data_IF_261025636167
#
_entry.id   IF_261025636167
#
_cell.length_a   1.000
_cell.length_b   1.000
_cell.length_c   1.000
_cell.angle_alpha   90.00
_cell.angle_beta   90.00
_cell.angle_gamma   90.00
#
_symmetry.space_group_name_H-M   'P 1'
#
loop_
_entity.id
_entity.type
_entity.pdbx_description
1 polymer ?
#
# COMPACT_ATOMS: atom_id res chain seq x y z
N UNK A 1 -28.71 -30.17 8.41
CA UNK A 1 -29.52 -29.92 6.69
C UNK A 1 -27.85 -29.76 5.97
N UNK A 2 -27.87 -30.77 5.17
CA UNK A 2 -26.61 -30.52 4.12
C UNK A 2 -26.82 -29.71 2.63
N UNK A 3 -26.87 -28.35 2.77
CA UNK A 3 -26.89 -27.21 1.45
C UNK A 3 -26.04 -27.34 0.45
N UNK A 4 -24.75 -27.74 0.88
CA UNK A 4 -23.69 -27.99 0.23
C UNK A 4 -22.42 -28.89 -0.39
N UNK A 5 -23.06 -29.96 -0.92
CA UNK A 5 -22.58 -31.31 -1.78
C UNK A 5 -23.26 -30.84 -3.00
N UNK A 6 -21.98 -30.32 -3.67
CA UNK A 6 -22.31 -30.48 -5.76
C UNK A 6 -21.12 -30.01 -5.86
N UNK A 7 -20.08 -31.65 -5.55
CA UNK A 7 -18.94 -31.47 -6.80
C UNK A 7 -18.80 -30.60 -7.77
N UNK A 8 -17.78 -29.76 -8.22
CA UNK A 8 -17.55 -28.89 -9.36
C UNK A 8 -17.17 -29.63 -10.15
N UNK A 9 -17.76 -30.36 -10.97
CA UNK A 9 -16.90 -30.71 -12.17
C UNK A 9 -15.89 -30.41 -12.84
N UNK A 10 -14.42 -31.28 -12.96
CA UNK A 10 -13.32 -30.37 -12.53
C UNK A 10 -13.52 -30.42 -14.76
N UNK A 11 -13.14 -29.79 -15.35
CA UNK A 11 -12.99 -28.45 -16.86
C UNK A 11 -11.46 -28.15 -16.66
N UNK A 12 -10.43 -29.38 -16.83
CA UNK A 12 -8.87 -28.96 -17.13
C UNK A 12 -8.89 -27.55 -18.07
N UNK A 13 -9.14 -26.44 -17.75
CA UNK A 13 -8.54 -25.13 -18.52
C UNK A 13 -6.97 -24.96 -18.48
N UNK A 14 -6.05 -25.39 -19.25
CA UNK A 14 -4.60 -25.28 -19.51
C UNK A 14 -4.64 -23.61 -18.80
N UNK A 15 -4.31 -23.35 -17.68
CA UNK A 15 -4.11 -22.00 -17.17
C UNK A 15 -2.92 -22.04 -17.43
N UNK A 16 -2.39 -20.69 -18.35
CA UNK A 16 -0.82 -20.51 -18.35
C UNK A 16 -0.52 -18.91 -17.65
N UNK A 17 -2.21 -18.74 -17.16
CA UNK A 17 -2.38 -17.42 -16.07
C UNK A 17 -1.27 -17.35 -14.66
N UNK A 18 -1.75 -18.86 -14.06
CA UNK A 18 -1.30 -19.00 -12.45
C UNK A 18 0.02 -19.79 -12.21
N UNK A 19 0.94 -19.53 -13.37
CA UNK A 19 1.93 -20.04 -13.52
C UNK A 19 3.36 -19.28 -12.31
N UNK A 20 3.16 -18.53 -12.21
CA UNK A 20 3.74 -17.46 -11.33
C UNK A 20 3.18 -17.88 -9.83
N UNK A 21 2.08 -18.22 -9.63
CA UNK A 21 1.23 -18.39 -8.67
C UNK A 21 0.39 -19.78 -8.49
N UNK A 22 1.58 -21.03 -8.68
CA UNK A 22 1.34 -22.11 -8.56
C UNK A 22 0.84 -22.78 -7.01
N UNK A 23 0.92 -22.17 -6.17
CA UNK A 23 0.82 -22.19 -4.95
C UNK A 23 -0.60 -22.04 -4.63
N UNK A 24 -1.34 -21.08 -5.36
CA UNK A 24 -2.79 -21.07 -5.21
C UNK A 24 -3.71 -22.43 -6.19
N UNK A 25 -4.35 -23.31 -5.22
CA UNK A 25 -4.88 -24.30 -5.57
C UNK A 25 -6.32 -23.58 -6.94
N UNK A 26 -6.68 -24.28 -8.11
CA UNK A 26 -8.18 -23.59 -8.81
C UNK A 26 -9.30 -23.43 -8.34
N UNK A 27 -9.26 -24.12 -6.74
CA UNK A 27 -10.25 -23.76 -6.48
C UNK A 27 -10.24 -22.88 -5.15
N UNK A 28 -8.96 -22.30 -5.11
CA UNK A 28 -8.87 -20.49 -4.14
C UNK A 28 -8.97 -20.00 -4.57
N UNK A 29 -10.07 -18.91 -4.12
CA UNK A 29 -9.94 -17.66 -4.74
C UNK A 29 -9.87 -16.75 -3.47
N UNK A 30 -8.97 -16.06 -3.97
CA UNK A 30 -8.27 -14.87 -3.08
C UNK A 30 -8.58 -13.69 -3.23
N UNK A 31 -9.13 -12.98 -2.38
CA UNK A 31 -9.64 -11.47 -2.66
C UNK A 31 -9.05 -10.49 -1.48
N UNK A 32 -8.46 -10.81 -1.33
CA UNK A 32 -8.04 -9.65 -0.34
C UNK A 32 -6.55 -9.25 -0.02
N UNK A 33 -6.14 -8.56 -1.43
CA UNK A 33 -4.95 -8.06 -2.23
C UNK A 33 -4.84 -6.92 -1.19
N UNK A 34 -5.69 -5.68 -1.49
CA UNK A 34 -5.63 -4.64 -0.38
C UNK A 34 -4.93 -4.84 0.72
N UNK A 35 -5.50 -5.99 1.71
CA UNK A 35 -3.88 -5.90 2.30
C UNK A 35 -2.94 -6.48 2.57
N UNK A 36 -2.83 -7.61 1.47
CA UNK A 36 -1.47 -8.49 1.36
C UNK A 36 -1.74 -8.89 -0.09
N UNK A 37 -1.15 -8.82 -1.40
CA UNK A 37 -0.94 -9.36 -1.91
C UNK A 37 -0.33 -10.34 -2.46
N UNK A 38 -0.58 -11.78 -3.11
CA UNK A 38 -0.13 -13.24 -3.34
C UNK A 38 1.41 -12.55 -3.86
N UNK A 39 2.81 -13.30 -3.52
CA UNK A 39 3.95 -12.77 -4.29
C UNK A 39 3.98 -14.65 -5.24
N UNK A 40 4.68 -13.71 -6.50
CA UNK A 40 5.33 -14.28 -7.59
C UNK A 40 6.05 -15.22 -7.41
N UNK A 41 6.13 -16.27 -7.93
CA UNK A 41 7.55 -17.39 -8.25
C UNK A 41 8.52 -16.15 -7.95
N UNK A 42 8.96 -15.73 -9.33
CA UNK A 42 10.15 -14.60 -9.38
C UNK A 42 10.52 -14.47 -8.01
N UNK A 43 9.98 -13.92 -7.13
CA UNK A 43 10.16 -13.27 -5.86
C UNK A 43 10.60 -14.05 -4.88
N UNK A 44 9.73 -15.29 -4.61
CA UNK A 44 10.02 -16.71 -3.90
C UNK A 44 11.48 -16.88 -4.36
N UNK A 45 12.23 -17.21 -5.63
CA UNK A 45 13.06 -17.38 -6.22
C UNK A 45 14.32 -17.10 -5.75
N UNK A 46 14.07 -15.41 -6.08
CA UNK A 46 15.14 -14.20 -5.57
C UNK A 46 15.33 -14.31 -4.26
N UNK A 47 14.41 -14.57 -3.55
CA UNK A 47 14.53 -14.45 -2.06
C UNK A 47 15.28 -15.58 -1.63
N UNK A 48 15.09 -16.87 -1.99
CA UNK A 48 15.97 -18.12 -1.88
C UNK A 48 17.27 -18.13 -2.45
N UNK A 49 17.16 -17.54 -3.70
CA UNK A 49 18.73 -17.63 -4.17
C UNK A 49 19.59 -16.67 -3.05
N UNK A 50 18.86 -15.31 -3.00
CA UNK A 50 19.72 -14.79 -1.33
C UNK A 50 20.16 -15.18 -0.61
N UNK A 51 19.36 -16.45 -0.22
CA UNK A 51 19.87 -17.10 1.26
C UNK A 51 21.00 -18.26 0.83
N UNK A 52 20.48 -18.94 -0.51
CA UNK A 52 21.31 -20.11 -0.58
C UNK A 52 22.87 -19.75 -1.14
N UNK A 53 22.91 -18.93 -2.04
CA UNK A 53 24.06 -18.42 -2.94
C UNK A 53 25.13 -16.93 -2.53
N UNK A 54 24.76 -16.02 -1.97
CA UNK A 54 25.39 -15.08 -1.34
C UNK A 54 24.65 -14.68 -0.16
N UNK A 55 24.39 -15.25 0.91
CA UNK A 55 23.83 -14.84 2.35
C UNK A 55 24.67 -13.89 2.67
N UNK A 56 24.80 -12.89 2.61
CA UNK A 56 25.85 -12.22 2.97
C UNK A 56 25.34 -10.67 3.94
N UNK A 57 25.75 -10.10 4.92
CA UNK A 57 26.01 -8.82 4.97
C UNK A 57 26.10 -7.71 3.74
N UNK A 58 25.39 -6.82 3.53
CA UNK A 58 25.58 -5.51 2.76
C UNK A 58 26.38 -4.11 3.76
N UNK A 59 26.83 -3.22 3.00
CA UNK A 59 27.83 -2.44 3.27
C UNK A 59 28.66 -2.24 4.09
N UNK A 60 29.69 -1.32 3.57
CA UNK A 60 31.06 -1.53 3.98
C UNK A 60 31.82 -2.78 4.00
N UNK A 61 31.70 -4.12 3.46
CA UNK A 61 32.03 -5.55 2.86
C UNK A 61 33.55 -5.02 1.84
N UNK A 62 34.07 -6.02 1.33
CA UNK A 62 34.83 -5.59 0.68
C UNK A 62 35.07 -7.26 -0.05
N UNK A 63 34.27 -8.46 0.36
CA UNK A 63 34.59 -9.73 -0.32
C UNK A 63 33.04 -9.29 -1.31
N UNK A 64 32.86 -10.75 -1.93
CA UNK A 64 32.38 -10.50 -3.54
C UNK A 64 30.41 -10.85 -3.22
N UNK A 65 30.29 -11.86 -1.82
CA UNK A 65 29.02 -11.69 -1.84
C UNK A 65 28.56 -10.18 -1.02
N UNK A 66 29.03 -9.58 -0.16
CA UNK A 66 28.96 -8.60 0.29
C UNK A 66 28.86 -7.51 -0.70
N UNK A 67 29.23 -7.75 -2.20
CA UNK A 67 28.95 -6.49 -3.26
C UNK A 67 27.80 -6.63 -3.65
N UNK A 68 27.60 -8.00 -3.81
CA UNK A 68 26.67 -8.18 -4.81
C UNK A 68 25.55 -8.18 -4.35
N UNK A 69 25.02 -8.10 -2.63
CA UNK A 69 24.29 -7.55 -1.94
C UNK A 69 24.30 -5.77 -1.93
N UNK A 70 25.19 -4.68 -2.21
CA UNK A 70 25.22 -3.83 -2.35
C UNK A 70 24.47 -3.01 -3.69
N UNK A 71 25.00 -3.95 -4.76
CA UNK A 71 24.45 -3.79 -6.17
C UNK A 71 22.89 -4.39 -6.30
N UNK A 72 22.77 -4.96 -5.77
CA UNK A 72 21.19 -5.19 -5.53
C UNK A 72 20.02 -4.73 -4.95
N UNK A 73 20.74 -3.97 -3.83
CA UNK A 73 20.11 -2.80 -2.99
C UNK A 73 19.90 -2.23 -3.49
N UNK A 74 21.18 -1.45 -4.15
CA UNK A 74 20.75 0.14 -4.92
C UNK A 74 19.84 -0.11 -6.47
N UNK A 75 20.12 -1.52 -6.48
CA UNK A 75 18.74 -2.09 -8.33
C UNK A 75 17.83 -1.80 -7.55
N UNK A 76 17.03 -1.91 -6.55
CA UNK A 76 16.33 -2.10 -5.74
C UNK A 76 15.61 -0.58 -5.33
N UNK A 77 16.16 0.62 -5.20
CA UNK A 77 16.28 1.79 -4.80
C UNK A 77 16.23 2.27 -6.12
N UNK A 78 16.93 2.28 -7.44
CA UNK A 78 16.86 2.69 -8.35
C UNK A 78 14.85 2.26 -9.07
N UNK A 79 14.63 0.83 -8.74
CA UNK A 79 13.44 0.28 -9.65
C UNK A 79 12.24 0.82 -9.00
N UNK A 80 12.30 1.51 -7.48
CA UNK A 80 11.48 2.21 -6.66
C UNK A 80 11.38 3.39 -6.96
N UNK A 81 12.51 4.00 -7.77
CA UNK A 81 12.31 5.72 -7.90
C UNK A 81 11.30 5.51 -8.96
N UNK A 82 12.22 4.55 -9.74
CA UNK A 82 11.48 4.48 -11.35
C UNK A 82 9.91 4.32 -11.22
N UNK A 83 9.53 3.36 -10.53
CA UNK A 83 8.01 3.31 -10.78
C UNK A 83 7.42 4.58 -9.90
N UNK A 84 7.91 4.71 -9.03
CA UNK A 84 7.12 6.50 -8.58
C UNK A 84 7.54 7.28 -9.49
N UNK A 85 8.10 7.59 -10.53
CA UNK A 85 8.30 9.12 -11.00
C UNK A 85 9.63 9.56 -10.62
N UNK A 86 10.20 9.08 -10.01
CA UNK A 86 11.29 10.54 -9.31
C UNK A 86 12.29 10.51 -9.51
N UNK A 87 13.32 11.43 -9.73
CA UNK A 87 14.97 11.53 -9.61
C UNK A 87 15.70 10.93 -8.52
N UNK A 88 16.79 10.29 -8.74
CA UNK A 88 17.64 10.06 -7.27
C UNK A 88 18.63 11.81 -7.28
N UNK A 89 18.48 12.37 -8.23
CA UNK A 89 19.17 13.46 -7.51
C UNK A 89 18.38 14.67 -6.75
N UNK A 90 17.00 14.16 -6.72
CA UNK A 90 16.22 14.66 -5.70
C UNK A 90 15.50 14.21 -4.50
N UNK A 91 15.80 12.39 -4.39
CA UNK A 91 15.06 11.79 -4.12
C UNK A 91 15.91 10.78 -3.00
N UNK A 92 15.81 10.15 -2.39
CA UNK A 92 16.33 9.20 -1.72
C UNK A 92 15.38 8.07 -0.93
N UNK A 93 15.28 6.56 -1.43
CA UNK A 93 15.00 5.68 -0.41
C UNK A 93 15.62 5.00 0.34
N UNK A 94 14.57 4.44 1.72
CA UNK A 94 15.17 3.91 2.19
C UNK A 94 14.20 2.61 2.96
N UNK A 95 14.45 1.42 3.82
CA UNK A 95 13.69 0.38 3.67
C UNK A 95 13.29 0.59 5.12
N UNK A 96 12.26 0.20 5.48
CA UNK A 96 11.64 0.15 7.32
C UNK A 96 10.60 -1.23 7.04
N UNK A 97 10.14 -1.32 8.56
CA UNK A 97 9.10 -2.55 8.63
C UNK A 97 7.81 -2.26 7.70
N UNK A 98 7.23 -1.47 7.59
CA UNK A 98 6.23 -1.05 6.98
C UNK A 98 6.06 0.20 6.43
N UNK A 99 4.43 0.41 5.76
CA UNK A 99 3.98 1.71 5.76
C UNK A 99 4.06 2.30 7.08
N UNK A 100 3.44 1.81 8.11
CA UNK A 100 3.14 2.43 9.64
C UNK A 100 4.39 3.00 10.10
N UNK A 101 5.50 2.10 9.99
CA UNK A 101 6.97 2.24 10.87
C UNK A 101 7.70 3.32 9.73
N UNK A 102 7.40 3.76 8.46
CA UNK A 102 7.96 4.56 7.90
C UNK A 102 7.40 5.69 8.14
N UNK A 103 5.80 6.26 7.80
CA UNK A 103 5.07 7.10 8.95
C UNK A 103 5.56 7.75 9.66
N UNK A 104 6.02 7.20 11.25
CA UNK A 104 6.29 7.28 11.75
C UNK A 104 7.23 7.76 12.12
N UNK A 105 8.61 6.82 11.83
CA UNK A 105 9.52 7.46 11.63
C UNK A 105 10.12 8.79 11.04
N UNK A 106 9.78 9.55 9.55
CA UNK A 106 9.79 10.82 9.48
C UNK A 106 8.58 11.90 10.07
N UNK A 107 7.72 11.49 10.66
CA UNK A 107 6.54 12.02 11.99
C UNK A 107 7.43 12.59 12.92
N UNK A 108 8.25 11.12 13.63
CA UNK A 108 8.77 11.71 14.71
C UNK A 108 9.76 12.87 14.83
N UNK A 109 10.53 12.78 13.91
CA UNK A 109 11.84 13.27 13.13
C UNK A 109 11.85 14.35 12.89
N UNK A 110 10.46 15.17 12.31
CA UNK A 110 10.16 16.12 11.97
C UNK A 110 10.73 17.46 12.87
N UNK A 111 11.07 18.74 12.52
CA UNK A 111 12.03 19.37 13.42
C UNK A 111 10.88 20.71 13.91
N UNK A 112 10.59 20.74 15.81
CA UNK A 112 9.98 21.34 16.30
C UNK A 112 9.97 22.77 15.98
N UNK A 113 8.76 23.24 16.35
CA UNK A 113 8.84 24.88 15.78
C UNK A 113 8.54 25.45 14.67
N UNK A 114 8.64 24.52 13.54
CA UNK A 114 8.77 25.03 11.87
C UNK A 114 7.49 24.86 11.61
N UNK A 115 6.69 24.11 11.49
CA UNK A 115 5.68 23.83 11.40
C UNK A 115 4.27 24.36 12.21
N UNK A 116 3.41 25.01 11.49
CA UNK A 116 1.74 25.42 12.11
C UNK A 116 0.66 25.03 12.39
N UNK A 117 0.94 23.42 11.90
CA UNK A 117 -0.08 22.93 11.59
C UNK A 117 -0.06 21.77 11.32
N UNK A 118 -0.96 20.32 11.71
CA UNK A 118 -0.96 19.25 11.37
C UNK A 118 -2.21 19.09 10.57
N UNK A 119 -2.19 18.51 9.09
CA UNK A 119 -3.41 18.62 8.24
C UNK A 119 -3.39 16.81 7.83
N UNK A 120 -4.84 16.50 7.57
CA UNK A 120 -4.81 15.20 7.41
C UNK A 120 -6.31 14.69 7.06
N UNK A 121 -7.02 13.93 6.27
CA UNK A 121 -8.08 13.63 6.27
C UNK A 121 -8.86 12.57 6.62
N UNK A 122 -10.18 12.25 6.53
CA UNK A 122 -11.37 11.82 7.35
C UNK A 122 -11.28 10.49 7.15
N UNK A 123 -10.94 10.04 5.79
CA UNK A 123 -10.52 8.82 5.54
C UNK A 123 -9.24 7.65 5.60
N UNK A 124 -8.21 7.87 6.10
CA UNK A 124 -7.72 8.04 6.45
C UNK A 124 -7.34 6.21 6.70
N UNK A 125 -6.28 5.75 6.87
CA UNK A 125 -6.11 4.39 7.11
C UNK A 125 -5.72 4.81 9.19
N UNK A 126 -5.85 3.85 9.85
CA UNK A 126 -5.09 3.91 10.96
C UNK A 126 -3.43 4.54 10.88
N UNK A 127 -2.99 3.61 10.24
CA UNK A 127 -1.15 4.18 9.94
C UNK A 127 -1.36 5.76 9.77
N UNK A 128 -2.05 6.47 9.39
CA UNK A 128 -2.22 7.91 9.28
C UNK A 128 -2.95 8.93 10.29
N UNK A 129 -4.05 8.19 10.79
CA UNK A 129 -4.90 8.78 11.48
C UNK A 129 -4.16 8.94 12.83
N UNK A 130 -3.70 7.81 13.01
CA UNK A 130 -2.94 7.83 14.55
C UNK A 130 -1.74 8.56 14.87
N UNK A 131 -0.57 8.58 13.78
CA UNK A 131 0.25 9.01 14.02
C UNK A 131 0.35 10.57 13.94
N UNK A 132 -0.99 10.81 12.99
CA UNK A 132 -1.22 12.57 13.04
C UNK A 132 -1.77 12.84 14.11
N UNK A 133 -2.15 12.29 14.87
CA UNK A 133 -3.10 12.77 16.36
C UNK A 133 -2.13 12.91 17.52
N UNK A 134 -0.99 11.57 17.06
CA UNK A 134 0.22 11.49 18.15
C UNK A 134 1.00 12.56 17.96
N UNK A 135 1.45 13.09 16.89
CA UNK A 135 2.33 13.73 16.52
C UNK A 135 2.27 15.14 16.58
N UNK A 136 0.83 15.81 16.54
CA UNK A 136 -0.07 16.88 16.66
C UNK A 136 0.08 17.99 18.10
N UNK A 137 -0.31 16.23 18.79
CA UNK A 137 0.44 16.39 20.69
C UNK A 137 1.53 16.95 21.00
N UNK A 138 2.64 16.08 20.05
CA UNK A 138 3.60 16.06 20.62
C UNK A 138 4.03 17.24 19.99
N UNK A 139 4.19 17.98 18.66
CA UNK A 139 4.40 19.65 18.34
C UNK A 139 3.87 20.48 18.79
N UNK A 140 2.45 20.48 20.06
CA UNK A 140 1.70 21.87 20.12
C UNK A 140 0.93 22.19 19.09
N UNK A 141 0.67 21.74 17.93
CA UNK A 141 0.21 22.18 17.07
C UNK A 141 -1.36 21.87 16.57
N UNK A 142 -2.02 22.77 16.19
CA UNK A 142 -3.39 22.52 16.02
C UNK A 142 -3.53 21.09 14.64
N UNK A 143 -4.17 20.46 14.66
CA UNK A 143 -4.51 18.99 13.70
C UNK A 143 -6.00 19.36 13.41
N UNK A 144 -5.85 19.64 11.76
CA UNK A 144 -7.01 19.78 10.76
C UNK A 144 -7.40 18.46 9.82
N UNK A 145 -8.61 17.89 10.17
CA UNK A 145 -9.33 16.59 9.33
C UNK A 145 -10.06 17.60 8.23
N UNK A 146 -9.56 16.97 7.31
CA UNK A 146 -10.29 17.73 6.05
C UNK A 146 -11.29 16.69 5.35
N UNK A 147 -12.25 16.90 4.98
CA UNK A 147 -13.37 16.37 4.04
C UNK A 147 -13.18 16.08 3.06
N UNK A 148 -13.56 14.36 2.87
CA UNK A 148 -13.55 13.42 1.11
C UNK A 148 -14.52 14.22 0.41
N UNK A 149 -14.63 14.73 -0.33
CA UNK A 149 -15.40 14.78 -1.91
C UNK A 149 -15.96 13.97 -2.06
N UNK A 150 -17.58 13.89 -2.82
CA UNK A 150 -17.88 12.92 -3.51
C UNK A 150 -16.91 12.16 -4.56
N UNK A 151 -16.52 12.70 -5.20
CA UNK A 151 -15.57 12.92 -6.58
C UNK A 151 -13.76 12.02 -6.09
N UNK A 152 -13.36 12.39 -5.09
CA UNK A 152 -12.51 11.75 -4.30
C UNK A 152 -11.56 13.02 -4.21
N UNK A 153 -11.89 14.28 -4.11
CA UNK A 153 -10.65 15.32 -3.66
C UNK A 153 -11.28 15.58 -2.68
N UNK A 154 -10.11 16.30 -2.08
CA UNK A 154 -10.20 16.83 -0.06
C UNK A 154 -10.68 18.30 -0.47
N UNK A 155 -11.74 18.76 0.59
CA UNK A 155 -12.21 19.89 0.79
C UNK A 155 -11.39 20.47 1.64
N UNK A 156 -10.71 21.74 1.11
CA UNK A 156 -9.18 22.79 2.07
C UNK A 156 -9.86 24.06 1.73
N UNK A 157 -9.48 25.16 2.43
CA UNK A 157 -8.80 26.30 2.16
C UNK A 157 -7.58 26.70 2.08
N UNK A 158 -7.12 27.35 1.73
CA UNK A 158 -5.24 27.72 1.48
C UNK A 158 -5.04 28.06 2.81
N UNK A 159 -5.90 28.49 3.49
CA UNK A 159 -5.27 28.67 5.51
C UNK A 159 -5.16 27.20 5.67
N UNK A 160 -6.04 26.01 5.99
CA UNK A 160 -6.17 25.11 5.74
C UNK A 160 -4.61 24.36 5.89
N UNK A 161 -3.90 24.57 4.84
CA UNK A 161 -2.48 23.77 4.42
C UNK A 161 -1.30 25.23 4.46
N UNK A 162 -1.64 26.29 4.99
CA UNK A 162 -0.25 27.31 5.23
C UNK A 162 0.30 26.56 6.37
N UNK A 163 1.86 26.74 5.71
CA UNK A 163 2.78 26.27 6.89
C UNK A 163 2.74 24.74 7.23
N UNK A 164 1.74 24.07 7.13
CA UNK A 164 1.18 22.38 7.29
C UNK A 164 2.08 21.55 7.13
N UNK A 165 2.13 20.38 8.10
CA UNK A 165 2.50 19.05 7.51
C UNK A 165 1.28 18.42 7.12
N UNK A 166 0.92 18.00 5.90
CA UNK A 166 -0.16 17.13 5.39
C UNK A 166 0.29 15.99 5.15
N UNK A 167 -0.54 14.99 6.09
CA UNK A 167 -0.24 13.58 5.95
C UNK A 167 -1.52 12.68 5.48
N UNK A 168 -1.69 12.30 4.10
CA UNK A 168 -2.92 12.03 3.62
C UNK A 168 -2.56 10.23 2.70
N UNK A 169 -3.39 9.67 2.19
CA UNK A 169 -3.43 8.56 1.45
C UNK A 169 -3.58 8.92 0.25
N UNK A 170 -2.82 8.43 -0.60
CA UNK A 170 -2.72 8.89 -2.20
C UNK A 170 -3.80 7.81 -3.19
N UNK A 171 -4.00 6.67 -2.34
CA UNK A 171 -5.31 5.51 -2.67
C UNK A 171 -5.77 5.19 -1.92
N UNK A 172 -7.29 5.48 -1.23
CA UNK A 172 -8.16 4.53 -0.32
C UNK A 172 -8.29 3.05 -0.38
N UNK A 173 -8.04 2.20 0.66
CA UNK A 173 -7.85 1.13 0.98
C UNK A 173 -9.59 0.59 1.19
N UNK A 174 -10.75 1.35 1.00
CA UNK A 174 -12.03 0.99 1.27
C UNK A 174 -12.72 0.80 -0.01
N UNK A 175 -12.37 2.17 -1.14
CA UNK A 175 -13.10 2.06 -2.62
C UNK A 175 -11.96 2.16 -3.60
N UNK A 176 -10.65 1.90 -3.52
CA UNK A 176 -9.56 1.95 -4.61
C UNK A 176 -9.84 3.40 -5.15
N UNK A 177 -10.22 4.65 -4.37
CA UNK A 177 -10.17 6.19 -5.21
C UNK A 177 -9.11 6.81 -5.08
N UNK A 178 -8.18 7.44 -5.96
CA UNK A 178 -7.00 8.38 -5.94
C UNK A 178 -7.43 9.22 -5.54
N UNK A 179 -6.35 10.06 -4.62
CA UNK A 179 -6.73 11.65 -4.22
C UNK A 179 -6.75 12.31 -6.17
N UNK A 180 -8.32 13.10 -5.76
CA UNK A 180 -8.23 13.41 -7.48
C UNK A 180 -7.46 14.67 -7.37
N UNK A 181 -7.63 16.08 -6.77
CA UNK A 181 -7.15 17.03 -6.72
C UNK A 181 -5.47 17.30 -6.08
N UNK A 182 -4.89 15.94 -6.39
CA UNK A 182 -3.62 15.92 -5.52
C UNK A 182 -2.37 17.11 -5.75
N UNK A 183 -2.19 17.43 -7.23
CA UNK A 183 -1.20 18.47 -7.90
C UNK A 183 -1.46 19.50 -7.33
N UNK A 184 -3.42 20.01 -7.17
CA UNK A 184 -3.36 21.04 -6.56
C UNK A 184 -3.26 21.20 -5.31
N UNK A 185 -3.52 20.07 -4.58
CA UNK A 185 -2.61 20.59 -2.90
C UNK A 185 -1.73 20.55 -2.68
N UNK A 186 -0.79 19.98 -3.60
CA UNK A 186 0.61 19.54 -3.19
C UNK A 186 1.00 21.29 -3.67
N UNK A 187 0.78 21.65 -4.86
CA UNK A 187 0.88 23.51 -4.94
C UNK A 187 0.83 24.27 -4.13
N UNK A 188 -0.92 23.77 -3.56
CA UNK A 188 -1.19 25.18 -2.40
C UNK A 188 -0.24 24.81 -0.73
N UNK A 189 -0.21 23.86 -0.65
CA UNK A 189 0.95 23.36 0.59
C UNK A 189 2.36 24.00 -0.16
N UNK A 190 3.29 23.49 -0.98
CA UNK A 190 4.42 24.38 -1.16
C UNK A 190 4.55 25.69 -1.43
N UNK A 191 3.77 26.33 -1.96
CA UNK A 191 3.53 27.85 -2.16
C UNK A 191 3.03 28.13 -0.16
N UNK A 192 2.37 27.42 0.23
CA UNK A 192 2.63 28.18 1.81
C UNK A 192 3.85 27.34 2.61
N UNK A 193 4.84 27.34 2.03
CA UNK A 193 6.07 26.44 3.18
C UNK A 193 5.51 25.70 3.91
N UNK A 194 4.18 24.76 3.75
CA UNK A 194 4.00 23.42 3.82
C UNK A 194 4.59 21.91 3.47
N UNK A 195 4.65 20.85 3.90
CA UNK A 195 4.85 19.80 3.47
C UNK A 195 4.11 18.82 2.95
N UNK A 196 4.21 17.66 2.32
CA UNK A 196 3.12 17.07 1.56
C UNK A 196 3.88 15.52 2.05
N UNK A 197 3.01 14.90 3.01
CA UNK A 197 3.47 13.53 3.10
C UNK A 197 2.47 12.11 2.83
N UNK A 198 3.08 11.38 1.76
CA UNK A 198 1.99 10.62 0.88
C UNK A 198 1.60 9.13 1.84
N UNK A 199 0.56 8.58 2.16
CA UNK A 199 0.44 7.34 1.97
C UNK A 199 0.45 6.18 0.70
N UNK A 200 1.20 6.15 -0.12
CA UNK A 200 1.26 5.01 -0.77
C UNK A 200 0.84 3.89 -1.13
N UNK A 201 0.31 3.10 0.02
CA UNK A 201 0.32 1.73 0.46
C UNK A 201 -0.49 0.95 -1.04
N UNK A 202 -1.40 1.33 -1.17
CA UNK A 202 -2.70 0.86 -2.21
C UNK A 202 -1.83 1.55 -3.62
N UNK A 203 -0.83 2.62 -4.03
CA UNK A 203 -1.02 3.37 -4.87
C UNK A 203 -0.41 2.85 -5.84
N UNK A 204 0.58 2.00 -5.52
CA UNK A 204 1.83 1.23 -6.56
C UNK A 204 1.55 0.58 -7.35
N UNK A 205 0.47 -0.21 -7.31
CA UNK A 205 -0.39 -1.11 -7.88
C UNK A 205 -1.66 -1.04 -8.20
N UNK A 206 -2.52 -0.21 -7.93
CA UNK A 206 -3.83 0.19 -8.59
C UNK A 206 -3.50 1.51 -9.68
N UNK A 207 -2.75 2.56 -9.33
CA UNK A 207 -2.40 3.72 -10.17
C UNK A 207 -1.12 4.74 -9.73
N UNK A 208 -0.09 3.74 -9.90
CA UNK A 208 1.21 4.78 -9.95
C UNK A 208 1.33 6.08 -10.42
N UNK A 209 0.32 6.59 -11.98
CA UNK A 209 0.50 7.56 -11.94
C UNK A 209 0.32 8.82 -11.42
N UNK A 210 -0.77 9.25 -10.50
CA UNK A 210 -0.39 9.90 -9.29
C UNK A 210 1.03 9.92 -8.98
N UNK A 211 1.81 9.41 -8.39
CA UNK A 211 2.62 9.24 -7.82
C UNK A 211 3.60 10.21 -8.34
N UNK A 212 4.04 10.08 -9.91
CA UNK A 212 4.87 10.60 -10.98
C UNK A 212 4.68 11.91 -10.83
N UNK A 213 3.14 12.19 -10.85
CA UNK A 213 2.50 14.00 -11.00
C UNK A 213 2.71 14.40 -10.05
N UNK A 214 2.85 14.27 -8.56
CA UNK A 214 2.69 15.09 -7.21
C UNK A 214 4.17 15.43 -7.08
N UNK A 215 4.72 16.25 -6.55
CA UNK A 215 6.17 16.63 -6.10
C UNK A 215 5.95 16.55 -4.52
N UNK A 216 5.93 15.24 -3.77
CA UNK A 216 5.27 14.72 -2.95
C UNK A 216 7.19 14.78 -1.88
N UNK A 217 6.59 15.67 -0.48
CA UNK A 217 7.70 15.73 0.19
C UNK A 217 8.51 14.10 1.23
N UNK A 218 7.63 13.68 1.06
CA UNK A 218 8.31 11.82 1.69
C UNK A 218 6.73 10.99 1.07
N UNK A 219 6.71 9.62 0.70
CA UNK A 219 5.95 8.69 0.03
C UNK A 219 6.26 7.34 0.94
N UNK A 220 5.40 7.05 2.01
CA UNK A 220 5.47 5.70 2.30
C UNK A 220 4.48 4.21 2.21
N UNK A 221 5.14 3.25 1.61
CA UNK A 221 4.12 2.69 0.97
C UNK A 221 4.91 1.10 1.79
N UNK A 222 4.36 0.16 1.53
CA UNK A 222 4.38 -1.59 2.33
C UNK A 222 4.55 -2.61 0.95
N UNK A 223 5.92 -3.29 0.74
CA UNK A 223 5.98 -4.31 -0.17
C UNK A 223 5.29 -4.97 -0.84
N UNK A 224 4.44 -5.36 0.52
CA UNK A 224 3.67 -6.52 0.95
C UNK A 224 2.17 -6.51 -0.32
N UNK A 225 2.34 -5.11 -0.06
CA UNK A 225 0.79 -4.76 -1.13
C UNK A 225 1.75 -4.59 -2.68
N UNK A 226 2.39 -4.58 -2.51
CA UNK A 226 2.84 -5.03 -4.27
C UNK A 226 3.49 -6.28 -4.85
N UNK A 227 3.16 -7.04 -4.28
CA UNK A 227 3.38 -8.63 -4.78
C UNK A 227 4.81 -8.43 -3.99
N UNK A 228 5.77 -7.81 -3.58
CA UNK A 228 6.59 -8.33 -2.45
C UNK A 228 6.45 -8.75 -1.11
N UNK A 229 7.82 -9.08 -0.55
CA UNK A 229 7.83 -9.51 0.83
C UNK A 229 7.12 -8.29 1.74
N UNK A 230 7.19 -8.57 2.97
CA UNK A 230 7.35 -8.05 4.26
C UNK A 230 7.81 -6.53 4.11
N UNK A 231 7.81 -5.65 4.32
CA UNK A 231 8.78 -4.65 4.08
C UNK A 231 8.31 -3.39 3.61
N UNK A 232 8.66 -2.27 4.50
CA UNK A 232 8.43 -0.39 4.04
C UNK A 232 9.15 -0.38 3.58
N UNK A 233 8.84 0.70 2.59
CA UNK A 233 9.80 2.15 2.01
C UNK A 233 8.94 3.16 2.19
N UNK A 234 10.34 3.97 2.12
CA UNK A 234 10.24 5.71 2.33
C UNK A 234 10.61 6.01 1.35
N UNK A 235 10.34 7.05 0.42
CA UNK A 235 10.71 7.62 -0.66
C UNK A 235 10.49 9.13 -0.12
N UNK A 236 11.94 10.12 0.13
CA UNK A 236 11.94 11.19 0.58
C UNK A 236 12.26 12.11 0.00
N UNK A 237 12.24 13.30 -0.08
CA UNK A 237 13.61 14.36 -0.66
C UNK A 237 14.15 14.60 -0.02
N UNK A 238 15.20 14.77 -0.59
CA UNK A 238 16.91 15.09 0.09
C UNK A 238 16.72 16.28 0.79
N UNK A 239 16.12 17.08 0.88
CA UNK A 239 15.55 18.94 1.55
C UNK A 239 15.22 18.31 2.68
N UNK A 240 14.10 17.35 2.32
CA UNK A 240 13.49 16.66 3.67
C UNK A 240 14.03 16.01 4.48
N UNK A 241 14.69 15.20 4.14
CA UNK A 241 15.90 14.39 4.90
C UNK A 241 17.11 15.27 5.40
N UNK A 242 17.59 15.87 4.96
CA UNK A 242 18.77 16.84 5.29
C UNK A 242 17.85 17.50 6.48
N UNK A 243 16.54 18.00 6.90
CA UNK A 243 15.75 18.91 7.57
C UNK A 243 15.42 17.96 9.37
N UNK A 244 15.27 16.43 8.88
CA UNK A 244 14.95 15.70 10.42
C UNK A 244 16.01 15.80 11.25
N UNK A 245 15.52 15.82 12.84
CA UNK A 245 16.25 15.70 13.94
C UNK A 245 15.87 14.43 14.26
N UNK A 246 17.37 13.30 13.93
CA UNK A 246 17.33 11.93 14.15
C UNK A 246 17.26 11.72 15.59
N UNK A 247 16.06 10.83 15.68
CA UNK A 247 16.07 10.85 16.95
C UNK A 247 16.08 9.14 17.23
N UNK A 248 15.80 8.07 16.18
CA UNK A 248 16.27 7.10 16.01
C UNK A 248 17.93 6.23 15.56
N UNK A 249 18.58 5.97 15.92
CA UNK A 249 19.89 6.18 15.68
C UNK A 249 20.60 4.74 15.90
N UNK A 250 21.34 3.98 15.41
CA UNK A 250 21.95 3.14 15.76
C UNK A 250 22.74 2.26 14.91
N UNK A 251 23.03 1.23 14.77
CA UNK A 251 24.65 0.30 14.37
C UNK A 251 23.99 0.57 12.62
N UNK A 252 25.08 0.80 11.94
CA UNK A 252 25.15 0.91 10.40
C UNK A 252 25.22 2.62 10.05
N UNK A 253 24.92 3.21 10.83
CA UNK A 253 24.53 5.14 10.73
C UNK A 253 26.02 5.68 10.50
N UNK A 254 26.81 5.17 11.50
CA UNK A 254 27.85 5.88 11.80
C UNK A 254 29.08 6.01 11.02
N UNK A 255 29.57 7.01 10.50
CA UNK A 255 30.68 7.23 10.34
C UNK A 255 32.73 7.96 10.70
N UNK A 256 31.80 8.51 11.95
CA UNK A 256 32.80 9.06 13.30
C UNK A 256 31.97 8.88 14.40
N UNK A 257 32.72 8.38 15.19
CA UNK A 257 32.06 8.55 16.39
C UNK A 257 32.84 9.52 17.53
N UNK A 258 32.31 9.96 18.60
CA UNK A 258 33.35 10.06 19.86
C UNK A 258 32.37 10.20 21.34
N UNK A 259 32.63 10.27 22.37
CA UNK A 259 32.33 10.43 23.24
C UNK A 259 30.92 10.94 23.32
N UNK A 260 30.68 11.98 22.92
CA UNK A 260 29.31 12.87 22.93
C UNK A 260 28.98 13.63 21.41
N UNK A 261 29.29 12.64 20.34
CA UNK A 261 28.78 13.38 19.16
C UNK A 261 29.17 12.37 18.04
N UNK A 262 28.42 12.01 16.93
CA UNK A 262 28.73 10.87 15.74
C UNK A 262 28.18 11.89 14.62
N UNK A 263 29.01 11.32 12.93
CA UNK A 263 28.39 12.01 12.06
C UNK A 263 27.82 10.64 11.33
N UNK A 264 27.11 10.88 10.29
CA UNK A 264 26.68 10.54 9.46
C UNK A 264 27.45 9.71 7.94
N UNK A 265 27.83 9.01 7.11
CA UNK A 265 28.29 8.96 6.04
C UNK A 265 27.61 9.69 4.83
N UNK A 266 28.03 10.85 3.92
CA UNK A 266 27.98 11.58 3.38
C UNK A 266 27.14 11.27 2.07
N UNK A 267 27.94 9.99 1.81
CA UNK A 267 27.51 9.17 0.27
C UNK A 267 26.65 7.97 0.60
N UNK A 268 25.92 8.49 1.54
CA UNK A 268 24.52 7.14 1.75
C UNK A 268 23.76 8.17 2.74
N UNK A 269 22.51 8.65 2.11
CA UNK A 269 21.67 9.49 2.98
C UNK A 269 20.99 8.72 3.58
N UNK A 270 20.58 7.42 3.17
CA UNK A 270 19.42 6.46 3.18
C UNK A 270 19.61 5.87 4.78
N UNK A 271 21.09 6.00 5.43
CA UNK A 271 21.63 5.35 6.61
C UNK A 271 20.33 6.31 7.38
N UNK A 272 20.00 7.45 7.55
CA UNK A 272 19.70 8.15 8.55
C UNK A 272 18.49 7.78 8.90
N UNK A 273 17.94 7.09 7.94
CA UNK A 273 16.42 6.25 8.31
C UNK A 273 16.37 4.60 8.56
N UNK A 274 17.73 4.27 8.13
CA UNK A 274 17.76 2.55 8.24
C UNK A 274 18.87 2.17 9.23
N UNK A 275 18.47 2.88 10.51
CA UNK A 275 19.33 2.06 11.65
C UNK A 275 19.21 0.54 12.01
N UNK A 276 20.35 -0.17 12.18
CA UNK A 276 20.50 -2.03 12.09
C UNK A 276 20.84 -2.43 10.90
N UNK A 277 21.00 -3.88 11.21
CA UNK A 277 20.98 -4.83 9.56
C UNK A 277 19.47 -4.35 9.08
N UNK A 278 19.46 -4.38 7.85
CA UNK A 278 18.81 -4.22 6.90
C UNK A 278 17.62 -6.03 6.67
N UNK A 279 16.73 -6.05 6.11
CA UNK A 279 16.33 -7.23 5.87
C UNK A 279 16.35 -7.49 4.03
N UNK A 280 18.12 -7.89 3.75
CA UNK A 280 18.42 -7.83 2.14
C UNK A 280 17.44 -8.56 1.14
N UNK A 281 17.26 -9.73 2.22
CA UNK A 281 16.11 -11.08 1.55
C UNK A 281 14.64 -10.00 1.32
N UNK A 282 14.21 -9.13 2.28
CA UNK A 282 13.20 -8.56 1.67
C UNK A 282 13.69 -7.58 0.93
N UNK A 283 14.56 -6.76 0.86
CA UNK A 283 15.05 -5.64 -0.39
C UNK A 283 15.14 -6.62 -1.12
N UNK A 284 15.70 -7.59 -1.88
CA UNK A 284 16.16 -8.02 -3.01
C UNK A 284 14.02 -8.39 -3.60
N UNK A 285 14.26 -9.09 -2.58
CA UNK A 285 12.59 -9.80 -2.98
C UNK A 285 11.64 -8.71 -3.77
N UNK A 286 11.41 -7.41 -3.23
CA UNK A 286 10.73 -6.03 -3.54
C UNK A 286 11.57 -5.65 -4.89
N UNK A 287 12.66 -6.04 -5.13
CA UNK A 287 13.04 -5.77 -6.50
C UNK A 287 12.87 -6.79 -7.77
N UNK A 288 12.91 -7.39 -6.85
CA UNK A 288 12.01 -9.15 -8.26
C UNK A 288 10.66 -8.79 -8.31
N UNK A 289 9.87 -8.30 -7.35
CA UNK A 289 8.71 -7.78 -7.71
C UNK A 289 8.07 -6.94 -8.45
N UNK A 290 9.29 -5.78 -8.34
CA UNK A 290 9.08 -4.36 -9.48
C UNK A 290 9.35 -4.89 -10.79
N UNK A 291 10.67 -5.84 -10.80
CA UNK A 291 11.04 -6.27 -12.24
C UNK A 291 9.71 -7.34 -12.65
N UNK A 292 9.19 -7.77 -12.24
CA UNK A 292 8.14 -8.80 -12.54
C UNK A 292 6.50 -8.08 -12.83
N UNK A 293 6.53 -6.84 -11.67
CA UNK A 293 5.59 -6.18 -11.96
C UNK A 293 5.45 -5.33 -13.79
N UNK A 294 6.92 -5.01 -14.13
CA UNK A 294 7.26 -4.22 -15.35
C UNK A 294 7.03 -5.24 -16.56
N UNK A 295 6.97 -6.65 -16.69
CA UNK A 295 7.01 -7.32 -17.59
C UNK A 295 5.52 -8.10 -17.72
N UNK A 296 4.94 -8.48 -16.21
CA UNK A 296 4.03 -9.22 -16.47
C UNK A 296 2.89 -8.53 -17.16
N UNK A 297 2.30 -9.83 -18.21
CA UNK A 297 0.87 -9.30 -18.89
C UNK A 297 0.44 -10.48 -18.32
N UNK A 298 -0.93 -10.45 -18.13
CA UNK A 298 -2.86 -11.13 -17.60
C UNK A 298 -2.84 -11.54 -18.74
N UNK A 299 -3.40 -12.66 -19.29
CA UNK A 299 -3.45 -12.96 -20.14
C UNK A 299 -3.51 -11.90 -21.28
N UNK A 300 -2.07 -11.57 -22.10
CA UNK A 300 -1.93 -10.80 -22.57
C UNK A 300 -2.28 -9.22 -22.72
N UNK A 301 -2.88 -8.96 -22.06
CA UNK A 301 -3.18 -7.42 -21.37
C UNK A 301 -2.29 -6.65 -20.68
N UNK A 302 -2.63 -5.26 -20.90
CA UNK A 302 -1.90 -4.87 -19.59
C UNK A 302 -2.47 -4.89 -18.37
N UNK A 303 -1.29 -4.60 -17.15
CA UNK A 303 -2.34 -5.17 -15.92
C UNK A 303 -3.15 -4.05 -15.94
N UNK A 304 -3.39 -2.51 -16.27
CA UNK A 304 -4.30 -1.67 -17.00
C UNK A 304 -5.56 -2.64 -16.90
N UNK A 305 -5.62 -2.73 -17.95
CA UNK A 305 -6.77 -3.55 -19.07
C UNK A 305 -6.96 -4.48 -18.17
N UNK A 306 -6.61 -5.12 -17.78
CA UNK A 306 -6.96 -6.28 -16.92
C UNK A 306 -7.38 -6.26 -15.63
N UNK A 307 -7.37 -5.24 -15.16
CA UNK A 307 -7.63 -4.54 -13.88
C UNK A 307 -8.96 -4.21 -14.15
N UNK A 308 -9.06 -3.62 -14.78
CA UNK A 308 -9.95 -2.70 -15.07
C UNK A 308 -11.34 -3.44 -15.52
N UNK A 309 -11.28 -4.44 -16.19
CA UNK A 309 -11.92 -5.32 -16.84
C UNK A 309 -12.58 -6.01 -15.57
N UNK A 310 -12.17 -7.12 -14.80
CA UNK A 310 -12.41 -7.53 -13.72
C UNK A 310 -12.92 -6.71 -12.67
N UNK A 311 -12.32 -5.62 -12.35
CA UNK A 311 -13.15 -4.36 -11.22
C UNK A 311 -14.87 -4.13 -12.06
N UNK A 312 -14.90 -3.74 -13.44
CA UNK A 312 -16.32 -3.66 -13.93
C UNK A 312 -17.05 -4.70 -13.86
N UNK A 313 -16.74 -5.61 -14.44
CA UNK A 313 -17.52 -6.98 -13.84
C UNK A 313 -17.96 -7.18 -12.34
N UNK A 314 -17.04 -7.23 -11.76
CA UNK A 314 -17.23 -7.34 -10.26
C UNK A 314 -18.64 -5.79 -9.66
N UNK A 315 -18.08 -4.85 -10.29
CA UNK A 315 -18.56 -3.49 -9.56
C UNK A 315 -20.20 -4.05 -10.36
N UNK A 316 -20.40 -4.38 -11.64
CA UNK A 316 -21.83 -4.41 -12.08
C UNK A 316 -21.99 -5.53 -11.92
N UNK A 317 -21.74 -6.85 -11.77
CA UNK A 317 -22.43 -7.69 -10.59
C UNK A 317 -22.90 -7.69 -9.15
N UNK A 318 -22.35 -6.82 -8.44
CA UNK A 318 -22.66 -6.66 -7.48
C UNK A 318 -23.36 -5.47 -7.14
N UNK A 319 -23.50 -4.78 -8.03
CA UNK A 319 -25.00 -3.67 -8.10
C UNK A 319 -26.42 -4.52 -9.10
N UNK A 320 -25.92 -5.30 -9.25
CA UNK A 320 -27.49 -6.36 -9.88
C UNK A 320 -27.87 -6.91 -8.82
N UNK A 321 -27.08 -7.08 -7.53
CA UNK A 321 -27.82 -8.13 -6.39
C UNK A 321 -29.15 -6.85 -5.72
N UNK A 322 -29.63 -7.63 -4.99
CA UNK A 322 -30.77 -7.08 -4.79
C UNK A 322 -30.14 -7.26 -2.72
N UNK A 323 -30.68 -5.43 -2.30
CA UNK A 323 -30.33 -5.41 -0.54
C UNK A 323 -28.56 -5.64 -0.57
N UNK A 324 -27.75 -5.08 -1.76
CA UNK A 324 -26.43 -4.71 -1.86
C UNK A 324 -26.28 -2.89 -1.57
N UNK A 325 -25.78 -2.49 -0.79
CA UNK A 325 -25.05 -1.60 -0.69
C UNK A 325 -23.49 -1.07 -0.62
N UNK A 326 -22.96 -0.75 -2.10
CA UNK A 326 -21.51 -0.75 -2.42
C UNK A 326 -21.15 1.19 -2.04
N UNK A 327 -20.07 0.97 -1.61
CA UNK A 327 -19.57 2.24 -1.31
C UNK A 327 -18.94 2.91 -2.38
N UNK A 328 -18.58 2.04 -3.26
CA UNK A 328 -17.70 2.42 -4.75
C UNK A 328 -18.87 2.92 -5.59
N UNK A 329 -18.40 4.61 -6.07
CA UNK A 329 -19.13 4.97 -7.12
C UNK A 329 -19.02 4.47 -8.57
N UNK A 330 -17.66 3.99 -8.86
CA UNK A 330 -17.39 3.67 -9.95
C UNK A 330 -16.29 2.20 -9.85
N UNK A 331 -16.23 1.55 -10.63
CA UNK A 331 -15.14 0.57 -10.83
C UNK A 331 -13.83 0.42 -10.64
N UNK A 332 -13.60 -0.31 -9.23
CA UNK A 332 -12.14 -0.70 -9.15
C UNK A 332 -11.91 -1.72 -8.62
N UNK A 333 -10.84 -2.08 -8.47
CA UNK A 333 -10.11 -2.98 -7.73
C UNK A 333 -10.57 -3.34 -6.22
N UNK A 334 -10.72 -2.33 -5.71
CA UNK A 334 -11.09 -2.34 -4.16
C UNK A 334 -12.78 -2.21 -4.12
N UNK A 335 -13.23 -3.44 -4.33
CA UNK A 335 -14.84 -2.91 -3.68
C UNK A 335 -14.79 -2.69 -2.15
N UNK A 336 -15.65 -2.50 -1.52
CA UNK A 336 -16.40 -2.44 -0.62
C UNK A 336 -18.13 -2.47 -0.41
N UNK A 337 -18.70 -3.21 0.37
CA UNK A 337 -20.18 -3.31 0.40
C UNK A 337 -20.76 -3.91 1.63
N UNK A 338 -21.91 -3.53 2.13
CA UNK A 338 -22.66 -4.03 3.13
C UNK A 338 -24.24 -4.97 2.20
N UNK A 339 -24.74 -5.56 3.05
CA UNK A 339 -26.48 -6.32 2.89
C UNK A 339 -26.66 -5.81 4.02
N UNK A 340 -28.35 -5.72 3.65
CA UNK A 340 -29.46 -5.46 4.85
C UNK A 340 -29.70 -6.85 4.93
N UNK A 341 -29.56 -7.82 4.15
CA UNK A 341 -30.12 -9.55 4.28
C UNK A 341 -28.77 -10.15 5.29
N UNK A 342 -27.70 -9.98 5.27
CA UNK A 342 -26.21 -10.61 5.88
C UNK A 342 -25.20 -9.62 6.51
N UNK A 343 -25.31 -10.14 7.56
CA UNK A 343 -23.88 -9.22 8.26
C UNK A 343 -22.83 -9.72 7.82
N UNK A 344 -21.77 -8.63 7.13
CA UNK A 344 -20.65 -8.71 6.25
C UNK A 344 -19.55 -10.22 6.75
N UNK A 345 -19.96 -9.93 8.71
CA UNK A 345 -18.89 -11.06 8.94
C UNK A 345 -19.29 -12.47 8.44
N UNK A 346 -20.79 -12.83 8.74
CA UNK A 346 -21.36 -13.52 8.68
C UNK A 346 -21.18 -14.30 6.91
N UNK A 347 -21.29 -12.75 6.16
CA UNK A 347 -21.34 -13.27 4.79
C UNK A 347 -19.70 -13.78 4.59
N UNK A 348 -18.77 -13.40 5.24
CA UNK A 348 -16.98 -13.86 4.98
C UNK A 348 -16.92 -14.91 5.12
N UNK A 349 -17.66 -15.35 6.45
CA UNK A 349 -17.58 -16.90 6.99
C UNK A 349 -18.18 -18.06 5.37
N UNK A 350 -19.15 -17.36 4.85
CA UNK A 350 -19.73 -18.52 4.11
C UNK A 350 -19.08 -18.10 2.87
N UNK A 351 -18.41 -17.54 2.39
CA UNK A 351 -17.56 -16.98 1.52
C UNK A 351 -16.33 -18.22 1.80
N UNK A 352 -15.71 -17.79 2.72
CA UNK A 352 -14.53 -18.95 3.25
C UNK A 352 -15.17 -20.77 3.28
N UNK A 353 -15.85 -20.76 3.68
CA UNK A 353 -16.30 -22.42 3.23
C UNK A 353 -16.71 -22.34 1.73
N UNK A 354 -16.88 -21.82 0.83
CA UNK A 354 -16.32 -21.85 -0.87
C UNK A 354 -15.20 -21.76 -1.06
N UNK A 355 -13.99 -21.72 -0.25
CA UNK A 355 -12.82 -21.39 -0.45
C UNK A 355 -12.51 -19.99 -1.36
N UNK A 356 -13.28 -18.99 -1.07
CA UNK A 356 -13.57 -17.37 -1.35
C UNK A 356 -12.78 -16.23 0.33
N UNK A 357 -11.76 -16.18 -0.10
CA UNK A 357 -10.99 -15.43 1.02
C UNK A 357 -11.53 -14.18 0.58
N UNK A 358 -11.78 -13.30 1.35
CA UNK A 358 -12.65 -12.14 1.23
C UNK A 358 -12.05 -11.57 2.43
N UNK A 359 -12.24 -10.06 3.20
CA UNK A 359 -12.59 -9.57 4.71
C UNK A 359 -13.19 -8.80 4.56
N UNK A 360 -13.37 -9.45 6.19
CA UNK A 360 -14.85 -8.22 6.56
C UNK A 360 -14.55 -7.06 7.92
N UNK A 361 -15.34 -6.08 7.94
CA UNK A 361 -15.14 -4.73 9.41
C UNK A 361 -15.02 -3.80 8.91
N UNK A 362 -14.19 -2.84 9.47
CA UNK A 362 -13.81 -1.66 9.16
C UNK A 362 -12.37 -1.09 8.46
N UNK A 363 -11.35 -2.37 7.73
CA UNK A 363 -10.42 -1.89 7.41
C UNK A 363 -9.22 -1.25 7.63
N UNK A 364 -9.16 -1.22 9.30
CA UNK A 364 -8.20 0.27 9.50
C UNK A 364 -8.59 1.46 9.39
N UNK A 365 -9.80 1.86 9.40
CA UNK A 365 -10.26 2.97 8.70
C UNK A 365 -11.82 3.69 9.48
N UNK A 366 -11.66 3.13 10.68
CA UNK A 366 -12.45 3.26 12.19
C UNK A 366 -12.89 4.50 11.65
N UNK A 367 -12.60 5.60 11.97
CA UNK A 367 -12.75 7.25 12.16
C UNK A 367 -13.72 7.79 10.61
N UNK A 368 -13.62 7.48 9.79
CA UNK A 368 -14.30 7.60 8.31
C UNK A 368 -15.43 6.66 8.65
N UNK A 369 -15.25 5.24 8.71
CA UNK A 369 -16.62 4.23 8.76
C UNK A 369 -17.68 4.43 9.40
N UNK A 370 -16.97 4.63 10.77
CA UNK A 370 -17.70 4.40 12.31
C UNK A 370 -18.16 6.08 12.92
N UNK A 371 -17.26 6.98 12.77
CA UNK A 371 -17.70 8.19 13.62
C UNK A 371 -18.40 8.95 12.28
N UNK A 372 -17.77 8.80 10.91
CA UNK A 372 -18.19 10.28 9.83
C UNK A 372 -19.68 9.45 9.10
N UNK A 373 -19.41 8.48 8.84
CA UNK A 373 -19.95 7.55 8.07
C UNK A 373 -21.54 6.50 8.61
N UNK A 374 -21.18 6.19 9.49
CA UNK A 374 -21.66 5.06 10.80
C UNK A 374 -22.15 3.92 9.40
N UNK A 375 -21.26 3.43 8.76
CA UNK A 375 -21.79 1.88 7.89
C UNK A 375 -21.57 0.80 9.08
N UNK A 376 -22.13 0.04 9.05
CA UNK A 376 -21.99 -1.19 9.52
C UNK A 376 -20.61 -1.74 9.29
N UNK A 377 -20.52 -2.92 9.77
CA UNK A 377 -18.98 -3.47 9.06
C UNK A 377 -19.23 -3.82 7.68
N UNK A 378 -18.44 -3.49 6.41
CA UNK A 378 -18.62 -3.95 5.47
C UNK A 378 -17.75 -5.53 4.96
N UNK A 379 -17.83 -6.20 3.90
CA UNK A 379 -17.40 -6.77 3.13
C UNK A 379 -16.15 -5.72 1.90
N UNK A 380 -15.20 -6.06 2.32
CA UNK A 380 -14.33 -5.86 1.23
C UNK A 380 -14.16 -7.55 0.70
N UNK A 381 -13.80 -6.66 -0.89
CA UNK A 381 -13.30 -7.71 -2.44
C UNK A 381 -12.41 -6.87 -3.09
N UNK A 382 -11.23 -6.74 -2.74
CA UNK A 382 -9.73 -6.72 -3.29
C UNK A 382 -8.67 -7.58 -4.43
N UNK A 383 -9.01 -7.40 -5.71
CA UNK A 383 -8.58 -8.07 -6.61
C UNK A 383 -7.21 -7.92 -6.90
N UNK A 384 -6.69 -9.19 -7.59
CA UNK A 384 -5.30 -8.62 -7.77
C UNK A 384 -4.79 -9.43 -9.37
N UNK A 385 -3.36 -9.77 -9.56
CA UNK A 385 -3.06 -9.72 -11.10
C UNK A 385 -3.14 -11.38 -11.17
N UNK A 386 -3.44 -11.77 -10.17
CA UNK A 386 -3.78 -13.27 -10.54
C UNK A 386 -5.06 -13.86 -10.25
N UNK A 387 -6.56 -12.94 -10.22
CA UNK A 387 -7.76 -13.13 -10.55
C UNK A 387 -7.78 -13.14 -11.94
N UNK A 388 -9.10 -14.06 -12.18
CA UNK A 388 -9.62 -14.14 -13.51
C UNK A 388 -10.88 -13.94 -13.42
N UNK A 389 -11.33 -13.90 -14.78
CA UNK A 389 -12.80 -13.41 -14.86
C UNK A 389 -14.10 -14.71 -14.41
N UNK A 390 -13.47 -15.81 -14.66
CA UNK A 390 -13.79 -16.78 -13.64
C UNK A 390 -14.33 -16.81 -11.84
N UNK A 391 -13.11 -16.56 -11.68
CA UNK A 391 -13.16 -16.10 -10.15
C UNK A 391 -14.31 -14.98 -9.66
N UNK A 392 -14.05 -14.06 -10.46
CA UNK A 392 -15.33 -12.69 -10.27
C UNK A 392 -16.72 -13.53 -10.62
N UNK A 393 -17.21 -14.23 -11.75
CA UNK A 393 -18.49 -15.06 -12.04
C UNK A 393 -18.91 -16.01 -10.43
N UNK A 394 -17.78 -16.77 -10.44
CA UNK A 394 -18.20 -17.40 -9.21
C UNK A 394 -18.24 -16.94 -7.93
N UNK A 395 -17.67 -15.86 -7.65
CA UNK A 395 -18.30 -15.13 -6.37
C UNK A 395 -19.31 -14.46 -6.38
N UNK A 396 -19.77 -13.53 -7.79
CA UNK A 396 -20.90 -13.42 -7.64
C UNK A 396 -22.21 -13.95 -7.50
N UNK A 397 -22.11 -15.72 -8.46
CA UNK A 397 -23.04 -16.17 -8.39
C UNK A 397 -23.05 -17.08 -6.65
N UNK A 398 -21.60 -17.07 -6.14
CA UNK A 398 -21.91 -17.54 -4.51
C UNK A 398 -22.22 -16.75 -3.51
N UNK A 399 -22.08 -15.27 -3.46
CA UNK A 399 -22.73 -14.07 -3.15
C UNK A 399 -24.26 -13.87 -3.23
N UNK A 400 -24.59 -14.08 -4.23
CA UNK A 400 -26.45 -13.90 -4.74
C UNK A 400 -26.49 -15.81 -4.21
N UNK A 401 -26.24 -16.87 -3.81
CA UNK A 401 -26.68 -17.79 -3.63
C UNK A 401 -26.77 -17.71 -2.28
N UNK A 402 -26.03 -16.93 -1.29
CA UNK A 402 -25.99 -17.04 0.29
C UNK A 402 -26.85 -15.82 0.65
N UNK A 403 -27.25 -14.48 -0.46
CA UNK A 403 -28.26 -14.11 0.17
C UNK A 403 -29.76 -14.25 -0.27
N UNK A 404 -30.16 -15.43 -1.22
CA UNK A 404 -31.20 -15.49 -1.35
C UNK A 404 -31.58 -17.06 -0.47
N UNK A 405 -30.56 -17.58 0.18
CA UNK A 405 -30.67 -19.02 0.92
C UNK A 405 -31.04 -18.27 2.71
N UNK A 406 -30.60 -17.24 2.81
CA UNK A 406 -30.16 -16.61 4.16
C UNK A 406 -31.70 -16.10 4.40
N UNK A 407 -32.71 -15.56 3.54
CA UNK A 407 -34.16 -15.36 3.97
C UNK A 407 -34.77 -16.57 4.15
#
# INVERSE_FOLDING_TARGET
>A
MNIFNNHRTKEHLTSTQRNDFSFVSDNDIYLDSACQSLRPQPVLDAMISYFQEYNACGGRVKYQWGKQVDEAVEKTRASVLKRVGKSPKEYEVAFTLNTTYGLNLILNQLPERVYKQLVTSEIEHNSVFLPTMTIAKKLSIPRTILQREEDGSLKYTKDDVSGAIVVVNATSNIDGRTLQNAKVLEDDIHNASGILILDGAQSLVHDSSLLGSVDFDALCFSSHKTYGPSLGVVVVKKQLLDSLELSFVGGGMVEKLDENSFSLPKDDPSCSLEPGLQDFAGIIGLGAALDWLATYRPEGLTQKEHQQKLAHMMFEGLSRLPNIHILNREPSTTLSFYSDDVDAHRLAIFLSKQNIMARSGYFCCHYYLQNVKKYPPLLRLSLGLHNTERDVKTVLTDIEKIIINIK
#
